data_IF_027578802478
#
_entry.id   IF_027578802478
#
_cell.length_a   1.000
_cell.length_b   1.000
_cell.length_c   1.000
_cell.angle_alpha   90.00
_cell.angle_beta   90.00
_cell.angle_gamma   90.00
#
_symmetry.space_group_name_H-M   'P 1'
#
loop_
_entity.id
_entity.type
_entity.pdbx_description
1 polymer ?
#
# COMPACT_ATOMS: atom_id res chain seq x y z
N UNK A 1 -11.80 -35.63 -7.16
CA UNK A 1 -10.72 -33.76 -7.29
C UNK A 1 -10.74 -33.11 -8.46
N UNK A 2 -10.96 -32.49 -9.44
CA UNK A 2 -10.40 -32.30 -10.76
C UNK A 2 -9.00 -31.55 -10.43
N UNK A 3 -8.20 -31.94 -11.61
CA UNK A 3 -7.18 -31.13 -11.99
C UNK A 3 -7.23 -29.50 -12.29
N UNK A 4 -8.11 -28.62 -12.19
CA UNK A 4 -8.81 -27.47 -11.91
C UNK A 4 -8.79 -27.06 -10.33
N UNK A 5 -9.08 -27.74 -9.97
CA UNK A 5 -9.63 -27.56 -8.43
C UNK A 5 -7.58 -27.24 -7.75
N UNK A 6 -7.09 -28.35 -8.30
CA UNK A 6 -5.50 -28.33 -7.41
C UNK A 6 -4.64 -27.47 -8.47
N UNK A 7 -5.05 -26.79 -9.54
CA UNK A 7 -4.25 -25.58 -10.05
C UNK A 7 -5.07 -24.22 -9.30
N UNK A 8 -6.07 -24.27 -9.32
CA UNK A 8 -6.54 -22.98 -8.37
C UNK A 8 -6.24 -22.81 -6.63
N UNK A 9 -5.90 -23.76 -5.97
CA UNK A 9 -5.48 -23.83 -5.15
C UNK A 9 -3.84 -23.90 -5.05
N UNK A 10 -3.26 -24.20 -6.11
CA UNK A 10 -1.87 -23.69 -6.05
C UNK A 10 -1.68 -22.31 -6.03
N UNK A 11 -2.30 -22.01 -7.12
CA UNK A 11 -2.52 -20.24 -7.93
C UNK A 11 -2.29 -19.35 -6.72
N UNK A 12 -3.37 -20.17 -5.56
CA UNK A 12 -3.86 -19.49 -4.49
C UNK A 12 -2.60 -19.19 -3.16
N UNK A 13 -1.90 -20.65 -2.94
CA UNK A 13 -0.98 -20.82 -2.17
C UNK A 13 0.36 -19.93 -2.66
N UNK A 14 0.34 -19.78 -4.31
CA UNK A 14 1.71 -18.64 -4.30
C UNK A 14 1.44 -17.28 -4.40
N UNK A 15 0.10 -17.00 -4.63
CA UNK A 15 0.20 -15.75 -4.36
C UNK A 15 0.15 -15.33 -2.89
N UNK A 16 -0.08 -15.89 -1.65
CA UNK A 16 -0.17 -15.71 -0.78
C UNK A 16 1.62 -15.47 -0.19
N UNK A 17 2.57 -16.71 -0.56
CA UNK A 17 3.97 -17.36 -0.67
C UNK A 17 4.35 -16.23 -1.24
N UNK A 18 3.73 -15.51 -1.95
CA UNK A 18 4.77 -14.39 -3.10
C UNK A 18 4.33 -12.97 -2.17
N UNK A 19 3.24 -12.71 -2.07
CA UNK A 19 2.30 -11.74 -1.39
C UNK A 19 3.60 -11.31 0.41
N UNK A 20 3.59 -12.28 1.05
CA UNK A 20 4.73 -12.35 2.27
C UNK A 20 5.80 -12.09 1.98
N UNK A 21 6.61 -12.64 1.31
CA UNK A 21 8.08 -12.97 1.15
C UNK A 21 8.93 -11.54 0.52
N UNK A 22 7.69 -11.42 -0.62
CA UNK A 22 8.17 -9.78 -1.27
C UNK A 22 8.00 -8.93 -0.33
N UNK A 23 6.86 -8.46 0.27
CA UNK A 23 6.79 -7.14 1.01
C UNK A 23 8.19 -7.56 1.94
N UNK A 24 8.11 -8.60 2.98
CA UNK A 24 9.26 -8.48 3.96
C UNK A 24 10.79 -8.35 3.53
N UNK A 25 10.79 -8.73 2.21
CA UNK A 25 12.31 -8.53 1.55
C UNK A 25 12.53 -7.07 1.29
N UNK A 26 11.43 -6.28 0.99
CA UNK A 26 11.19 -4.81 0.52
C UNK A 26 11.02 -3.96 2.02
N UNK A 27 10.47 -4.52 2.74
CA UNK A 27 11.07 -3.93 4.27
C UNK A 27 12.19 -4.05 4.54
N UNK A 28 13.16 -5.41 4.67
CA UNK A 28 14.38 -5.40 4.83
C UNK A 28 15.55 -4.56 4.41
N UNK A 29 15.06 -4.45 2.66
CA UNK A 29 16.14 -3.48 1.88
C UNK A 29 15.73 -2.01 2.82
N UNK A 30 14.34 -1.44 2.89
CA UNK A 30 13.94 -0.03 3.89
C UNK A 30 14.91 -0.55 4.70
N UNK A 31 15.30 -0.83 5.63
CA UNK A 31 15.63 -1.03 7.08
C UNK A 31 17.26 -0.74 6.96
N UNK A 32 17.74 -1.61 6.27
CA UNK A 32 18.99 -1.63 5.46
C UNK A 32 19.83 -0.41 5.19
N UNK A 33 18.73 0.27 4.31
CA UNK A 33 19.15 1.63 3.77
C UNK A 33 18.56 2.80 4.82
N UNK A 34 18.07 2.35 6.22
CA UNK A 34 17.45 3.35 6.70
C UNK A 34 16.68 4.16 6.19
N UNK A 35 15.43 3.75 5.82
CA UNK A 35 14.73 4.19 5.37
C UNK A 35 13.14 3.57 6.51
N UNK A 36 12.14 4.56 6.18
CA UNK A 36 11.21 4.38 6.92
C UNK A 36 10.40 3.05 6.73
N UNK A 37 9.34 2.10 7.53
CA UNK A 37 8.96 0.97 6.89
C UNK A 37 7.96 1.42 5.48
N UNK A 38 7.41 0.42 4.83
CA UNK A 38 6.90 0.48 3.44
C UNK A 38 5.48 1.24 4.11
N UNK A 39 4.70 0.79 4.97
CA UNK A 39 3.27 0.93 5.58
C UNK A 39 3.26 2.70 5.64
N UNK A 40 5.02 3.95 5.96
CA UNK A 40 4.78 4.53 5.64
C UNK A 40 4.41 5.50 4.00
N UNK A 41 5.21 4.90 3.06
CA UNK A 41 4.62 5.02 2.09
C UNK A 41 3.94 4.74 1.52
N UNK A 42 2.82 3.43 1.90
CA UNK A 42 1.13 3.28 1.59
C UNK A 42 0.11 4.59 1.77
N UNK A 43 0.85 4.88 3.20
CA UNK A 43 -0.04 6.20 3.98
C UNK A 43 0.20 7.74 2.79
N UNK A 44 1.42 7.93 2.90
CA UNK A 44 1.95 9.22 2.17
C UNK A 44 1.36 8.89 0.57
N UNK A 45 1.28 7.86 -0.16
CA UNK A 45 1.47 7.86 -1.36
C UNK A 45 -0.32 7.98 -1.41
N UNK A 46 -1.19 7.85 -0.36
CA UNK A 46 -2.62 7.77 -0.93
C UNK A 46 -3.26 9.38 -0.32
N UNK A 47 -2.12 9.49 0.59
CA UNK A 47 -2.36 11.10 0.72
C UNK A 47 -1.91 12.30 -0.51
N UNK A 48 -0.75 12.03 -1.11
CA UNK A 48 -0.14 12.82 -2.15
C UNK A 48 -1.13 12.48 -3.67
N UNK A 49 -1.90 11.32 -4.02
CA UNK A 49 -2.92 11.13 -4.84
C UNK A 49 -3.86 11.93 -4.48
N UNK A 50 -4.41 12.43 -3.43
CA UNK A 50 -5.78 12.73 -2.94
C UNK A 50 -5.76 13.93 -3.25
N UNK A 51 -6.64 14.51 -3.84
CA UNK A 51 -7.02 15.86 -4.08
C UNK A 51 -6.65 16.44 -2.53
N UNK A 52 -5.52 17.87 -2.50
CA UNK A 52 -5.24 18.88 -2.05
C UNK A 52 -4.51 18.13 -0.88
N UNK A 53 -3.98 16.76 -1.02
CA UNK A 53 -3.19 16.20 -0.47
C UNK A 53 -3.70 15.97 0.92
N UNK A 54 -5.20 15.98 1.33
CA UNK A 54 -5.76 15.74 2.43
C UNK A 54 -7.04 14.32 2.35
N UNK A 55 -7.29 13.20 3.39
CA UNK A 55 -8.13 12.48 2.81
C UNK A 55 -8.93 12.25 4.61
N UNK A 56 -9.66 11.84 5.28
CA UNK A 56 -10.42 11.78 6.00
C UNK A 56 -9.82 10.33 6.61
N UNK A 57 -9.42 10.18 8.11
CA UNK A 57 -9.00 8.90 8.19
C UNK A 57 -9.69 7.88 7.83
N UNK A 58 -11.01 7.50 8.18
CA UNK A 58 -11.80 6.38 7.58
C UNK A 58 -11.47 6.37 5.80
N UNK A 59 -11.28 7.02 4.77
CA UNK A 59 -11.17 7.35 3.60
C UNK A 59 -9.75 6.84 3.07
N UNK A 60 -8.52 7.11 4.13
CA UNK A 60 -7.20 6.86 4.35
C UNK A 60 -7.40 4.95 4.60
N UNK A 61 -8.01 4.40 5.31
CA UNK A 61 -8.15 3.38 5.66
C UNK A 61 -9.01 2.27 4.67
N UNK A 62 -9.90 2.86 3.74
CA UNK A 62 -10.14 2.54 2.75
C UNK A 62 -9.23 2.30 1.55
N UNK A 63 -8.13 3.04 0.97
CA UNK A 63 -7.20 3.09 -0.03
C UNK A 63 -5.96 2.64 0.66
N UNK A 64 -5.29 2.59 1.88
CA UNK A 64 -4.03 2.02 1.80
C UNK A 64 -4.23 0.26 2.28
N UNK A 65 -3.36 -0.25 1.71
CA UNK A 65 -3.29 -1.87 1.22
C UNK A 65 -2.25 -2.25 2.55
N UNK A 66 -1.39 -2.34 2.77
CA UNK A 66 -0.50 -2.72 4.04
C UNK A 66 -0.16 -2.75 4.79
N UNK A 67 -1.26 -1.26 5.86
CA UNK A 67 -1.17 -1.36 7.11
C UNK A 67 -2.85 -0.51 7.57
N UNK A 68 -4.11 -1.54 7.08
CA UNK A 68 -5.02 -1.61 7.59
C UNK A 68 -5.31 -1.43 8.90
N UNK A 69 -5.02 -2.73 9.62
CA UNK A 69 -4.89 -3.31 10.68
C UNK A 69 -4.23 -2.34 11.97
N UNK A 70 -3.23 -1.52 11.85
CA UNK A 70 -3.16 -0.36 12.60
C UNK A 70 -2.80 1.35 12.37
N UNK A 71 -3.68 1.52 11.33
CA UNK A 71 -3.83 2.84 10.76
C UNK A 71 -3.42 4.01 11.80
N UNK A 72 -3.92 3.90 12.75
CA UNK A 72 -3.94 4.99 14.01
C UNK A 72 -2.91 5.21 14.74
N UNK A 73 -2.29 4.16 14.67
CA UNK A 73 -0.63 4.21 15.52
C UNK A 73 0.41 4.66 14.22
N UNK A 74 -0.26 4.39 13.53
CA UNK A 74 0.65 4.68 11.76
C UNK A 74 0.63 6.13 11.67
N UNK A 75 -0.92 6.60 11.87
CA UNK A 75 -1.05 7.94 11.77
C UNK A 75 -0.20 8.79 12.92
N UNK A 76 0.07 8.26 14.22
CA UNK A 76 0.57 8.85 15.43
C UNK A 76 2.25 9.12 14.64
N UNK A 77 2.46 8.00 14.44
CA UNK A 77 4.19 7.51 14.10
C UNK A 77 4.13 9.20 13.09
N UNK A 78 3.16 9.24 11.97
CA UNK A 78 3.41 10.02 10.96
C UNK A 78 3.59 11.65 11.31
N UNK A 79 2.56 11.82 12.01
CA UNK A 79 2.50 13.14 12.76
C UNK A 79 4.17 13.46 13.80
N UNK A 80 4.05 12.50 14.41
CA UNK A 80 5.47 12.55 15.38
C UNK A 80 6.33 12.67 14.53
N UNK A 81 6.17 12.25 13.60
CA UNK A 81 7.43 12.19 12.50
C UNK A 81 7.70 13.64 11.73
N UNK A 82 5.99 14.65 11.91
CA UNK A 82 6.27 15.69 10.84
C UNK A 82 5.86 15.52 9.47
N UNK A 83 5.80 14.23 8.98
CA UNK A 83 5.24 13.72 7.77
C UNK A 83 3.62 13.89 7.20
N UNK A 84 2.77 14.13 8.20
CA UNK A 84 1.53 14.16 8.43
C UNK A 84 1.05 15.19 9.06
N UNK A 85 -0.34 16.33 9.21
CA UNK A 85 -0.76 16.87 10.27
C UNK A 85 -2.14 16.29 10.20
N UNK A 86 -3.00 16.35 11.00
CA UNK A 86 -4.49 16.32 11.63
C UNK A 86 -5.03 18.05 11.42
N UNK A 87 -5.62 17.90 10.85
CA UNK A 87 -6.53 19.80 10.18
C UNK A 87 -7.89 18.98 10.67
N UNK A 88 -8.37 20.01 11.38
CA UNK A 88 -9.59 20.52 11.84
C UNK A 88 -10.80 20.53 10.66
N UNK A 89 -11.49 19.91 10.53
CA UNK A 89 -12.54 20.43 9.01
C UNK A 89 -13.82 20.86 9.41
N UNK A 90 -14.02 22.43 8.51
CA UNK A 90 -14.82 23.26 9.49
C UNK A 90 -16.24 22.73 8.96
N UNK A 91 -16.63 21.48 8.46
CA UNK A 91 -18.37 21.21 8.31
C UNK A 91 -18.45 20.16 9.34
N UNK A 92 -17.53 19.70 9.99
CA UNK A 92 -17.60 18.44 10.43
C UNK A 92 -17.29 17.91 12.20
N UNK A 93 -17.82 18.41 13.08
CA UNK A 93 -16.88 18.49 14.46
C UNK A 93 -16.87 17.25 15.30
N UNK A 94 -16.38 16.08 14.19
CA UNK A 94 -16.61 14.76 14.54
C UNK A 94 -15.38 13.91 13.89
N UNK A 95 -14.84 14.82 12.72
CA UNK A 95 -13.47 13.96 12.45
C UNK A 95 -12.15 15.29 11.66
N UNK A 96 -11.33 14.45 11.90
CA UNK A 96 -9.99 15.45 11.34
C UNK A 96 -9.35 14.99 9.84
N UNK A 97 -9.03 15.66 8.81
CA UNK A 97 -8.60 15.31 7.79
C UNK A 97 -6.84 15.07 8.10
N UNK A 98 -6.65 13.84 7.36
CA UNK A 98 -5.13 13.58 7.80
C UNK A 98 -4.43 14.53 6.11
N UNK A 99 -3.81 15.30 6.22
CA UNK A 99 -2.82 16.39 5.48
C UNK A 99 -1.52 15.85 5.00
N UNK A 100 -0.90 15.44 4.00
CA UNK A 100 0.32 15.35 3.90
C UNK A 100 1.34 16.64 4.27
N UNK A 101 2.50 17.13 4.67
CA UNK A 101 3.07 17.73 4.63
C UNK A 101 4.63 17.80 3.61
N UNK A 102 5.23 18.73 3.40
CA UNK A 102 6.62 19.37 2.65
C UNK A 102 7.06 18.13 3.14
N UNK A 103 7.26 17.65 3.78
CA UNK A 103 8.10 16.65 4.53
C UNK A 103 7.61 15.47 4.06
N UNK A 104 6.72 15.01 4.48
CA UNK A 104 6.06 13.45 4.38
C UNK A 104 6.42 13.72 2.77
N UNK A 105 5.29 14.50 1.42
CA UNK A 105 5.92 14.71 0.30
C UNK A 105 7.70 14.19 -0.14
N UNK A 106 8.45 14.60 0.64
CA UNK A 106 9.79 14.66 0.42
C UNK A 106 10.51 13.34 0.78
N UNK A 107 9.65 12.55 1.69
CA UNK A 107 10.26 11.40 2.23
C UNK A 107 9.60 10.11 1.43
N UNK A 108 7.92 10.17 0.81
CA UNK A 108 7.57 9.37 -0.27
C UNK A 108 8.37 9.22 -0.94
N UNK A 109 9.44 10.65 -1.65
CA UNK A 109 9.68 10.42 -3.01
C UNK A 109 11.08 9.54 -2.66
N UNK A 110 11.86 9.96 -1.65
CA UNK A 110 13.26 9.14 -0.85
C UNK A 110 12.84 7.81 -0.71
N UNK A 111 11.71 7.48 -0.53
CA UNK A 111 11.13 6.04 -0.71
C UNK A 111 11.10 5.04 -1.92
N UNK A 112 10.66 6.05 -2.70
CA UNK A 112 10.30 5.73 -4.11
C UNK A 112 11.67 4.99 -4.58
N UNK A 113 12.82 5.24 -5.15
CA UNK A 113 13.52 4.62 -5.77
C UNK A 113 13.99 3.17 -5.46
N UNK A 114 14.46 3.11 -4.05
CA UNK A 114 14.82 1.81 -3.39
C UNK A 114 13.26 0.90 -3.72
N UNK A 115 12.14 1.15 -3.33
CA UNK A 115 10.62 0.49 -3.80
C UNK A 115 10.82 0.24 -5.06
N UNK A 116 10.91 0.89 -5.95
CA UNK A 116 10.60 0.85 -7.25
C UNK A 116 11.93 -0.45 -7.94
N UNK A 117 13.16 0.16 -7.12
CA UNK A 117 14.05 -0.98 -7.60
C UNK A 117 13.40 -2.72 -7.00
N UNK A 118 13.46 -2.55 -6.01
CA UNK A 118 12.98 -3.76 -5.22
C UNK A 118 11.61 -4.82 -6.29
N UNK A 119 10.81 -3.73 -6.74
CA UNK A 119 9.67 -4.39 -7.20
C UNK A 119 10.14 -4.58 -8.59
N UNK A 120 10.96 -3.87 -9.15
CA UNK A 120 11.93 -4.52 -10.69
C UNK A 120 12.28 -5.75 -10.41
N UNK A 121 13.37 -5.89 -8.95
CA UNK A 121 14.14 -6.65 -8.77
C UNK A 121 13.86 -8.23 -8.68
N UNK A 122 12.52 -8.55 -7.85
CA UNK A 122 11.78 -9.01 -7.30
C UNK A 122 10.77 -10.08 -8.44
N UNK A 123 10.08 -8.96 -8.93
CA UNK A 123 8.88 -9.11 -9.47
C UNK A 123 8.38 -9.12 -11.42
N UNK A 124 9.09 -7.73 -11.32
CA UNK A 124 8.87 -7.77 -12.77
C UNK A 124 9.59 -7.90 -14.30
N UNK A 125 10.87 -8.30 -13.60
CA UNK A 125 11.93 -8.71 -14.33
C UNK A 125 11.47 -10.25 -14.66
N UNK A 126 10.37 -11.04 -13.72
CA UNK A 126 10.52 -12.17 -13.96
C UNK A 126 9.33 -13.11 -14.51
N UNK A 127 8.10 -11.65 -14.95
CA UNK A 127 7.29 -12.14 -15.76
C UNK A 127 7.40 -10.92 -16.76
N UNK A 128 6.65 -11.92 -18.36
CA UNK A 128 6.02 -10.87 -19.06
C UNK A 128 5.12 -10.33 -18.94
N UNK A 129 4.66 -9.18 -20.21
CA UNK A 129 3.92 -8.42 -20.09
C UNK A 129 2.54 -8.80 -20.23
N UNK A 130 2.63 -10.21 -21.07
CA UNK A 130 1.19 -11.27 -20.95
C UNK A 130 0.80 -12.10 -19.61
N UNK A 131 1.47 -12.24 -19.07
CA UNK A 131 1.59 -12.77 -17.69
C UNK A 131 1.00 -11.78 -16.36
N UNK A 132 1.70 -10.37 -16.58
CA UNK A 132 1.31 -9.26 -15.65
C UNK A 132 -0.11 -8.69 -15.95
N UNK A 133 -0.69 -9.10 -17.23
CA UNK A 133 -2.14 -8.57 -17.60
C UNK A 133 -3.12 -9.78 -17.02
N UNK A 134 -2.58 -11.23 -17.55
CA UNK A 134 -3.38 -12.00 -16.99
C UNK A 134 -3.51 -12.30 -15.21
N UNK A 135 -2.31 -12.18 -14.74
CA UNK A 135 -2.26 -12.18 -12.90
C UNK A 135 -3.22 -10.87 -12.95
N UNK A 136 -3.28 -9.75 -12.92
CA UNK A 136 -3.76 -8.38 -12.80
C UNK A 136 -5.06 -8.64 -12.66
N UNK A 137 -5.50 -8.90 -14.18
CA UNK A 137 -7.32 -9.17 -15.00
C UNK A 137 -7.45 -10.02 -13.43
N UNK A 138 -6.74 -11.26 -12.96
CA UNK A 138 -7.54 -12.42 -12.23
C UNK A 138 -8.04 -12.07 -10.78
N UNK A 139 -6.75 -10.85 -10.37
CA UNK A 139 -6.80 -10.71 -9.02
C UNK A 139 -7.47 -9.23 -8.90
N UNK A 140 -8.04 -8.07 -9.57
CA UNK A 140 -8.73 -7.84 -9.95
C UNK A 140 -10.01 -8.02 -10.04
N UNK A 141 -10.48 -9.17 -10.51
CA UNK A 141 -11.75 -9.56 -10.38
C UNK A 141 -12.21 -10.37 -9.21
N UNK A 142 -11.09 -10.92 -8.34
CA UNK A 142 -10.74 -11.54 -6.74
C UNK A 142 -11.36 -9.96 -6.13
N UNK A 143 -10.67 -8.98 -5.99
CA UNK A 143 -10.56 -8.08 -5.16
C UNK A 143 -11.98 -7.53 -5.45
N UNK A 144 -12.61 -7.19 -6.36
CA UNK A 144 -13.91 -6.90 -6.93
C UNK A 144 -14.98 -7.77 -6.54
N UNK A 145 -15.01 -8.78 -6.16
CA UNK A 145 -15.72 -10.27 -5.96
C UNK A 145 -15.72 -9.69 -3.82
N UNK A 146 -14.33 -9.68 -3.54
CA UNK A 146 -14.38 -9.56 -2.04
C UNK A 146 -15.03 -7.61 -1.86
N UNK A 147 -14.68 -6.94 -2.12
CA UNK A 147 -15.67 -5.78 -2.24
C UNK A 147 -17.20 -5.73 -2.16
N UNK A 148 -17.68 -6.30 -2.51
CA UNK A 148 -19.42 -6.37 -3.11
C UNK A 148 -19.39 -5.42 -3.93
N UNK A 149 -20.53 -5.88 -4.80
CA UNK A 149 -21.07 -5.25 -5.99
C UNK A 149 -21.76 -3.73 -5.03
N UNK A 150 -21.02 -2.62 -5.92
CA UNK A 150 -21.60 -1.42 -5.35
C UNK A 150 -22.59 -0.99 -6.74
#
# INVERSE_FOLDING_TARGET
MTKDHDLKGHAWAVLLTAHATLVERIETALAEAGLPPLGWYDVLWELEKAEGGRLRMHELARRIVLSRSNLTRLADRLEDAKLMEREDTPHDRRGYDCVITRAGLAMRKKIWPLYKAEIESLFSRHITVQEARTIGDALARAVKAAGGEG
#
